data_IF_931998454900
#
_entry.id   IF_931998454900
#
_cell.length_a   1.000
_cell.length_b   1.000
_cell.length_c   1.000
_cell.angle_alpha   90.00
_cell.angle_beta   90.00
_cell.angle_gamma   90.00
#
_symmetry.space_group_name_H-M   'P 1'
#
loop_
_entity.id
_entity.type
_entity.pdbx_description
1 polymer ?
#
# COMPACT_ATOMS: atom_id res chain seq x y z
N UNK A 1 7.56 13.86 -16.97
CA UNK A 1 6.24 13.53 -17.26
C UNK A 1 6.15 11.75 -17.95
N UNK A 2 6.05 11.11 -17.57
CA UNK A 2 5.33 9.88 -18.59
C UNK A 2 4.05 9.54 -19.03
N UNK A 3 3.71 9.54 -20.03
CA UNK A 3 2.43 9.46 -20.41
C UNK A 3 1.80 8.01 -19.85
N UNK A 4 0.50 8.57 -19.13
CA UNK A 4 -0.19 7.45 -18.44
C UNK A 4 -1.37 7.20 -19.59
N UNK A 5 -1.51 6.27 -20.32
CA UNK A 5 -3.22 6.03 -20.57
C UNK A 5 -3.98 5.96 -19.74
N UNK A 6 -5.16 6.32 -20.30
CA UNK A 6 -6.51 6.16 -19.05
C UNK A 6 -6.89 4.50 -18.90
N UNK A 7 -7.22 4.67 -17.89
CA UNK A 7 -7.39 2.90 -17.50
C UNK A 7 -6.83 1.59 -17.68
N UNK A 8 -5.35 2.37 -17.24
CA UNK A 8 -4.34 1.49 -17.49
C UNK A 8 -3.18 1.64 -16.09
N UNK A 9 -4.31 0.73 -15.21
CA UNK A 9 -3.65 0.88 -13.51
C UNK A 9 -2.68 0.09 -13.43
N UNK A 10 -2.54 -1.02 -14.60
CA UNK A 10 -1.25 -1.93 -14.65
C UNK A 10 0.12 -0.99 -15.13
N UNK A 11 0.14 0.25 -15.80
CA UNK A 11 1.32 0.87 -16.18
C UNK A 11 1.27 1.80 -15.12
N UNK A 12 0.75 1.64 -13.80
CA UNK A 12 0.62 3.00 -12.76
C UNK A 12 1.78 2.19 -11.27
N UNK A 13 3.42 1.93 -11.69
CA UNK A 13 3.98 1.46 -10.72
C UNK A 13 3.38 1.73 -9.13
N UNK A 14 2.76 2.75 -8.59
CA UNK A 14 2.26 3.24 -7.07
C UNK A 14 0.92 2.00 -6.71
N UNK A 15 0.61 1.18 -7.92
CA UNK A 15 -0.49 0.06 -7.90
C UNK A 15 0.14 -1.37 -7.15
N UNK A 16 1.35 -1.47 -7.30
CA UNK A 16 2.36 -2.51 -6.95
C UNK A 16 2.17 -2.27 -5.28
N UNK A 17 2.57 -0.81 -4.86
CA UNK A 17 3.05 -0.71 -3.67
C UNK A 17 1.39 -0.51 -2.67
N UNK A 18 0.76 -0.18 -3.66
CA UNK A 18 -0.76 -0.20 -2.74
C UNK A 18 -1.10 -1.47 -2.68
N UNK A 19 -1.01 -2.45 -3.94
CA UNK A 19 -1.11 -4.10 -3.70
C UNK A 19 -0.28 -4.71 -2.32
N UNK A 20 0.68 -4.45 -2.23
CA UNK A 20 1.64 -4.70 -1.22
C UNK A 20 0.90 -4.17 0.21
N UNK A 21 0.77 -3.08 0.28
CA UNK A 21 0.46 -2.08 1.64
C UNK A 21 -1.27 -2.65 2.12
N UNK A 22 -1.60 -3.30 0.98
CA UNK A 22 -3.48 -4.39 0.87
C UNK A 22 -2.75 -5.59 1.39
N UNK A 23 -2.11 -6.30 1.19
CA UNK A 23 -1.80 -7.66 1.70
C UNK A 23 -1.24 -7.44 2.89
N UNK A 24 -0.14 -6.66 3.70
CA UNK A 24 0.25 -6.05 4.85
C UNK A 24 -0.88 -5.91 5.82
N UNK A 25 -1.79 -5.79 5.38
CA UNK A 25 -2.82 -4.41 6.02
C UNK A 25 -3.86 -6.00 6.16
N UNK A 26 -4.24 -6.54 5.53
CA UNK A 26 -5.07 -7.64 5.03
C UNK A 26 -4.99 -9.29 5.79
N UNK A 27 -3.39 -9.32 6.07
CA UNK A 27 -3.32 -10.28 6.86
C UNK A 27 -3.26 -10.13 8.26
N UNK A 28 -3.61 -8.83 9.12
CA UNK A 28 -3.74 -8.36 9.94
C UNK A 28 -5.83 -8.05 10.16
N UNK A 29 -6.58 -9.34 10.16
CA UNK A 29 -7.70 -9.10 9.94
C UNK A 29 -8.51 -8.40 10.99
N UNK A 30 -7.96 -8.23 12.37
CA UNK A 30 -8.23 -7.76 13.38
C UNK A 30 -8.21 -6.17 13.19
N UNK A 31 -7.08 -5.47 12.58
CA UNK A 31 -6.75 -4.33 12.59
C UNK A 31 -7.63 -3.85 11.35
N UNK A 32 -8.20 -4.10 10.47
CA UNK A 32 -9.33 -3.80 10.22
C UNK A 32 -11.17 -3.34 10.54
N UNK A 33 -11.26 -4.18 11.84
CA UNK A 33 -12.51 -4.33 12.60
C UNK A 33 -11.59 -2.86 13.49
N UNK A 34 -10.22 -3.19 13.94
CA UNK A 34 -10.35 -1.84 14.76
C UNK A 34 -10.30 -0.40 14.32
N UNK A 35 -9.98 -0.36 13.33
CA UNK A 35 -10.23 0.86 12.29
C UNK A 35 -11.18 1.10 12.20
N UNK A 36 -12.04 0.24 11.74
CA UNK A 36 -13.97 0.93 11.29
C UNK A 36 -14.18 1.20 12.97
N UNK A 37 -14.01 0.88 14.32
CA UNK A 37 -14.88 1.00 15.47
C UNK A 37 -14.13 1.59 16.46
N UNK A 38 -12.74 1.96 16.57
CA UNK A 38 -12.37 2.38 17.47
C UNK A 38 -10.30 3.05 17.66
N UNK A 39 -10.50 2.80 16.49
CA UNK A 39 -9.12 3.73 16.35
C UNK A 39 -9.41 5.41 15.60
N UNK A 40 -8.01 6.13 16.67
CA UNK A 40 -8.58 7.76 15.62
C UNK A 40 -7.78 7.82 14.74
N UNK A 41 -7.99 8.87 13.81
CA UNK A 41 -7.47 8.99 12.67
C UNK A 41 -5.87 8.97 12.35
N UNK A 42 -5.16 9.47 13.63
CA UNK A 42 -3.82 9.43 13.92
C UNK A 42 -3.25 8.20 14.04
N UNK A 43 -3.86 7.03 14.47
CA UNK A 43 -3.47 5.60 14.74
C UNK A 43 -3.87 4.92 13.33
N UNK A 44 -5.02 5.33 12.79
CA UNK A 44 -4.82 5.24 11.29
C UNK A 44 -3.96 5.62 10.40
N UNK A 45 -2.79 6.86 10.51
CA UNK A 45 -1.97 7.24 9.64
C UNK A 45 -0.63 6.33 10.04
N UNK A 46 -0.27 6.40 11.42
CA UNK A 46 0.63 5.59 11.43
C UNK A 46 0.74 4.74 11.43
N UNK A 47 -0.32 3.47 11.58
CA UNK A 47 -0.35 2.02 10.72
C UNK A 47 0.14 2.07 9.22
N UNK A 48 -0.65 2.80 8.32
CA UNK A 48 -0.06 2.99 7.16
C UNK A 48 0.60 3.46 6.95
N UNK A 49 1.79 4.13 7.92
CA UNK A 49 2.88 4.57 7.46
C UNK A 49 3.83 3.62 7.60
N UNK A 50 3.89 2.55 8.87
CA UNK A 50 4.17 1.41 9.61
C UNK A 50 4.00 0.59 7.98
N UNK A 51 2.76 0.34 7.76
CA UNK A 51 2.90 -0.84 6.51
C UNK A 51 3.81 -0.29 5.09
N UNK A 52 3.70 1.16 4.67
CA UNK A 52 4.54 1.84 3.85
C UNK A 52 5.87 1.19 4.15
N UNK A 53 6.74 1.12 4.90
CA UNK A 53 8.22 0.93 5.62
C UNK A 53 8.59 -0.17 5.66
N UNK A 54 7.27 -1.37 5.70
CA UNK A 54 7.35 -2.65 5.23
C UNK A 54 7.82 -3.41 3.75
N UNK A 55 7.71 -2.19 2.92
CA UNK A 55 8.03 -2.15 1.96
C UNK A 55 9.50 -2.05 1.16
N UNK A 56 10.11 -2.67 0.79
CA UNK A 56 11.68 -2.51 0.58
C UNK A 56 12.45 -1.81 -0.67
N UNK A 57 13.35 -0.96 -0.59
CA UNK A 57 13.82 -0.38 -1.94
C UNK A 57 14.13 -1.91 -3.24
N UNK A 58 14.23 -3.25 -2.57
CA UNK A 58 14.45 -3.70 -3.18
C UNK A 58 13.28 -5.15 -4.19
N UNK A 59 11.98 -4.40 -3.23
CA UNK A 59 10.56 -4.41 -3.52
C UNK A 59 10.63 -3.98 -5.08
N UNK A 60 10.63 -2.13 -4.68
CA UNK A 60 10.48 -1.26 -5.63
C UNK A 60 11.19 -1.55 -6.94
N UNK A 61 12.62 -1.53 -6.69
CA UNK A 61 13.18 -1.90 -7.74
C UNK A 61 12.79 -3.36 -8.54
N UNK A 62 12.38 -4.68 -8.10
CA UNK A 62 11.53 -5.50 -8.95
C UNK A 62 10.63 -4.91 -9.64
N UNK A 63 9.20 -4.21 -9.02
CA UNK A 63 8.65 -3.50 -9.40
C UNK A 63 8.78 -2.22 -10.77
N UNK A 64 9.67 -1.71 -10.64
CA UNK A 64 9.95 -1.35 -11.73
C UNK A 64 10.62 -2.10 -13.07
N UNK A 65 11.76 -2.92 -12.97
CA UNK A 65 12.15 -3.65 -13.84
C UNK A 65 11.23 -4.84 -14.35
N UNK A 66 9.96 -4.44 -14.31
CA UNK A 66 9.07 -5.45 -14.28
C UNK A 66 8.23 -4.66 -15.91
#
# INVERSE_FOLDING_TARGET
CEFLPPYSPDLNQIKLAFSAMKYHLCHDGEYARLAMMQLMEQEIYITLLDVLYTITPEDSYGWFAH
#
